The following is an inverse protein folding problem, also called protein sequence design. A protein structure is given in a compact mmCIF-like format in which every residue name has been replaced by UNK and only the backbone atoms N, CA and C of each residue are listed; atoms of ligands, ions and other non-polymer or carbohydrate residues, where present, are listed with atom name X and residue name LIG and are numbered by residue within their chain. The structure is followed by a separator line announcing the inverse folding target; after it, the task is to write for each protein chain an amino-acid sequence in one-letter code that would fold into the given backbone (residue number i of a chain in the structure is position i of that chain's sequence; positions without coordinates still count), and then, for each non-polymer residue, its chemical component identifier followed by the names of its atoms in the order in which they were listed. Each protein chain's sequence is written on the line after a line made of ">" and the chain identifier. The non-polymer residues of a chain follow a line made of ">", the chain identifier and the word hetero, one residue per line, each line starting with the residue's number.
data_IF_552190452103
#
_entry.id   IF_552190452103
#
_cell.length_a   1.000
_cell.length_b   1.000
_cell.length_c   1.000
_cell.angle_alpha   90.00
_cell.angle_beta   90.00
_cell.angle_gamma   90.00
#
_symmetry.space_group_name_H-M   'P 1'
#
loop_
_entity.id
_entity.type
_entity.pdbx_description
1 polymer ?
#
# COMPACT_ATOMS: atom_id res chain seq x y z
N UNK A 1 -10.93 21.90 -3.99
CA UNK A 1 -9.91 21.09 -4.40
C UNK A 1 -8.94 21.44 -5.38
N UNK A 2 -8.64 22.49 -5.69
CA UNK A 2 -7.33 23.19 -6.12
C UNK A 2 -5.71 22.49 -5.19
N UNK A 3 -6.44 22.79 -4.22
CA UNK A 3 -5.55 22.35 -3.28
C UNK A 3 -4.87 20.71 -2.84
N UNK A 4 -5.87 19.74 -2.90
CA UNK A 4 -5.71 18.87 -3.17
C UNK A 4 -5.00 17.61 -4.58
N UNK A 5 -5.43 18.50 -5.59
CA UNK A 5 -4.63 17.92 -6.31
C UNK A 5 -3.27 17.21 -6.39
N UNK A 6 -2.05 18.29 -6.02
CA UNK A 6 -0.87 18.09 -5.50
C UNK A 6 -0.58 16.42 -4.72
N UNK A 7 -1.74 16.37 -3.87
CA UNK A 7 -1.89 15.79 -2.33
C UNK A 7 -2.22 14.05 -3.07
N UNK A 8 -3.30 14.21 -4.57
CA UNK A 8 -3.89 13.68 -4.87
C UNK A 8 -2.49 12.94 -5.88
N UNK A 9 -2.14 13.72 -6.61
CA UNK A 9 -1.15 13.34 -7.40
C UNK A 9 0.45 12.63 -6.92
N UNK A 10 0.75 12.68 -5.90
CA UNK A 10 1.58 12.35 -4.93
C UNK A 10 1.21 10.85 -4.23
N UNK A 11 -0.15 11.20 -3.90
CA UNK A 11 -0.59 9.72 -3.73
C UNK A 11 -0.30 8.41 -4.73
N UNK A 12 -0.72 8.91 -5.88
CA UNK A 12 -0.64 8.09 -6.73
C UNK A 12 0.78 7.70 -7.68
N UNK A 13 1.28 8.96 -7.24
CA UNK A 13 2.75 8.54 -7.91
C UNK A 13 3.45 7.81 -6.85
N UNK A 14 3.35 7.61 -5.56
CA UNK A 14 4.20 6.49 -4.58
C UNK A 14 3.00 5.62 -5.15
N UNK A 15 1.84 5.07 -4.73
CA UNK A 15 1.44 3.81 -5.07
C UNK A 15 1.84 3.36 -5.76
N UNK A 16 2.05 4.08 -7.37
CA UNK A 16 2.83 3.57 -8.70
C UNK A 16 3.96 3.07 -8.39
N UNK A 17 4.76 3.71 -7.40
CA UNK A 17 6.26 3.21 -7.06
C UNK A 17 6.32 2.10 -6.51
N UNK A 18 5.34 1.63 -5.33
CA UNK A 18 5.41 0.65 -4.68
C UNK A 18 4.93 -0.61 -5.49
N UNK A 19 4.01 -0.33 -6.05
CA UNK A 19 3.44 -1.36 -7.10
C UNK A 19 4.52 -1.99 -8.18
N UNK A 20 5.23 -0.93 -8.99
CA UNK A 20 6.81 -1.46 -9.56
C UNK A 20 7.48 -2.02 -8.97
N UNK A 21 7.86 -1.24 -7.37
CA UNK A 21 8.69 -2.34 -6.68
C UNK A 21 8.04 -3.40 -6.35
N UNK A 22 7.06 -3.48 -5.71
CA UNK A 22 6.68 -4.92 -5.69
C UNK A 22 6.46 -6.12 -6.94
N UNK A 23 5.81 -5.50 -7.49
CA UNK A 23 6.09 -6.67 -9.05
C UNK A 23 7.90 -6.96 -9.47
N UNK A 24 8.67 -5.83 -9.22
CA UNK A 24 9.93 -6.44 -10.05
C UNK A 24 10.70 -7.18 -8.73
N UNK A 25 9.96 -7.19 -7.39
CA UNK A 25 10.88 -8.26 -6.46
C UNK A 25 9.93 -9.68 -6.53
N UNK A 26 8.86 -9.62 -6.68
CA UNK A 26 7.94 -10.83 -7.35
C UNK A 26 8.85 -11.49 -8.41
N UNK A 27 8.80 -11.05 -9.45
CA UNK A 27 9.96 -10.98 -10.67
C UNK A 27 10.95 -12.17 -10.11
N UNK A 28 11.66 -11.27 -9.51
CA UNK A 28 13.35 -11.60 -8.67
C UNK A 28 12.79 -13.21 -7.63
N UNK A 29 12.38 -12.99 -6.92
CA UNK A 29 11.65 -14.29 -6.00
C UNK A 29 11.35 -15.69 -6.95
N UNK A 30 10.45 -15.50 -7.99
CA UNK A 30 10.09 -16.39 -8.77
C UNK A 30 11.15 -16.76 -9.83
N UNK A 31 12.35 -16.53 -10.00
CA UNK A 31 13.35 -16.07 -10.68
C UNK A 31 12.89 -15.96 -12.51
N UNK A 32 12.28 -14.65 -12.53
CA UNK A 32 11.89 -14.46 -13.73
C UNK A 32 12.50 -13.17 -14.09
N UNK A 33 12.82 -13.23 -15.44
CA UNK A 33 13.60 -11.64 -15.52
C UNK A 33 12.67 -10.50 -15.33
N UNK A 34 13.07 -9.35 -14.64
CA UNK A 34 12.09 -8.27 -14.13
C UNK A 34 12.11 -7.32 -15.33
N UNK A 35 12.33 -7.86 -16.20
CA UNK A 35 13.27 -6.78 -17.65
C UNK A 35 13.08 -7.75 -18.41
N UNK A 36 12.16 -8.04 -19.75
CA UNK A 36 12.14 -8.86 -20.91
C UNK A 36 11.27 -7.87 -21.95
N UNK A 37 12.26 -8.06 -22.58
CA UNK A 37 11.59 -7.38 -24.53
C UNK A 37 10.89 -5.81 -23.82
N UNK A 38 10.71 -5.53 -22.79
CA UNK A 38 10.82 -3.79 -22.32
C UNK A 38 9.37 -4.03 -21.67
N UNK A 39 8.52 -5.06 -21.02
CA UNK A 39 7.69 -5.59 -20.17
C UNK A 39 8.15 -6.14 -19.21
N UNK A 40 7.50 -5.57 -17.81
CA UNK A 40 7.65 -5.78 -16.44
C UNK A 40 7.40 -7.29 -16.39
N UNK A 41 7.23 -8.29 -15.85
CA UNK A 41 7.18 -9.86 -15.97
C UNK A 41 5.95 -9.96 -15.49
N UNK A 42 5.13 -9.08 -14.46
CA UNK A 42 3.82 -9.67 -14.03
C UNK A 42 2.87 -8.86 -14.35
N UNK A 43 3.56 -7.62 -15.53
CA UNK A 43 2.27 -7.03 -16.04
C UNK A 43 1.64 -7.72 -17.04
N UNK A 44 1.57 -8.91 -17.73
CA UNK A 44 0.98 -9.26 -18.38
C UNK A 44 -0.57 -10.26 -17.60
N UNK A 45 -0.68 -10.02 -16.54
CA UNK A 45 -2.01 -9.92 -15.80
C UNK A 45 -2.55 -8.16 -15.21
N UNK A 46 -3.06 -7.62 -16.63
CA UNK A 46 -3.48 -6.40 -16.43
C UNK A 46 -4.78 -5.99 -15.38
N UNK A 47 -5.14 -6.88 -15.19
CA UNK A 47 -6.49 -6.79 -14.22
C UNK A 47 -5.59 -6.77 -12.65
N UNK A 48 -4.68 -8.04 -12.26
CA UNK A 48 -3.55 -8.07 -11.22
C UNK A 48 -3.21 -6.72 -10.38
N UNK A 49 -2.36 -6.18 -12.11
CA UNK A 49 -1.88 -4.90 -11.65
C UNK A 49 -2.88 -3.62 -11.10
N UNK A 50 -3.70 -3.81 -11.87
CA UNK A 50 -4.80 -2.46 -11.13
C UNK A 50 -5.35 -2.82 -10.28
N UNK A 51 -5.63 -3.80 -9.86
CA UNK A 51 -5.62 -4.80 -8.19
C UNK A 51 -4.64 -3.90 -7.31
N UNK A 52 -3.30 -4.65 -7.33
CA UNK A 52 -2.58 -3.80 -6.55
C UNK A 52 -2.15 -2.64 -6.33
N UNK A 53 -2.02 -1.86 -7.92
CA UNK A 53 -2.20 -0.51 -7.72
C UNK A 53 -3.35 0.40 -6.94
N UNK A 54 -4.71 -0.28 -7.24
CA UNK A 54 -5.45 0.60 -6.27
C UNK A 54 -5.16 0.10 -4.57
N UNK A 55 -4.66 -1.25 -3.97
CA UNK A 55 -4.76 -1.02 -3.03
C UNK A 55 -3.27 -0.51 -2.33
N UNK A 56 -2.40 -0.22 -3.30
CA UNK A 56 -1.67 0.46 -3.29
C UNK A 56 -1.42 1.94 -2.20
N UNK A 57 -2.17 2.44 -3.59
CA UNK A 57 -2.40 3.93 -3.73
C UNK A 57 -3.78 4.40 -2.47
N UNK A 58 -4.57 3.33 -2.19
CA UNK A 58 -5.74 3.35 -1.45
C UNK A 58 -5.88 4.46 -0.51
N UNK A 59 -4.64 4.06 1.07
CA UNK A 59 -4.28 4.51 2.01
C UNK A 59 -3.71 5.95 2.05
N UNK A 60 -3.12 6.06 1.49
CA UNK A 60 -2.59 7.74 0.37
C UNK A 60 -3.58 8.51 -0.20
N UNK A 61 -4.63 8.00 -0.95
CA UNK A 61 -5.31 8.52 -1.53
C UNK A 61 -6.85 8.91 -0.59
N UNK A 62 -6.91 8.22 0.83
CA UNK A 62 -7.54 8.46 1.94
C UNK A 62 -7.09 9.82 2.05
N UNK A 63 -6.12 9.95 2.95
CA UNK A 63 -5.05 11.16 3.09
C UNK A 63 -5.15 12.37 2.05
N UNK A 64 -5.10 11.99 1.28
CA UNK A 64 -5.10 13.06 0.11
C UNK A 64 -6.32 13.81 -0.17
N UNK A 65 -7.51 12.52 0.38
CA UNK A 65 -9.11 13.19 -0.16
C UNK A 65 -9.37 13.96 1.23
N UNK A 66 -8.75 13.98 2.30
CA UNK A 66 -9.06 14.61 3.74
C UNK A 66 -8.25 15.64 4.03
N UNK A 67 -7.07 16.03 2.87
CA UNK A 67 -6.61 16.94 2.38
C UNK A 67 -5.85 16.89 3.98
N UNK A 68 -4.82 15.73 4.24
CA UNK A 68 -3.58 15.73 5.46
C UNK A 68 -2.44 16.05 4.89
N UNK A 69 -1.66 17.17 5.60
CA UNK A 69 -0.49 17.58 5.10
C UNK A 69 0.78 17.01 6.16
N UNK A 70 0.05 16.41 7.46
CA UNK A 70 1.48 15.53 8.29
C UNK A 70 1.82 14.91 7.57
N UNK A 71 2.99 14.92 7.50
CA UNK A 71 4.30 14.34 6.70
C UNK A 71 4.17 12.87 7.78
N UNK A 72 3.94 12.91 9.10
CA UNK A 72 4.07 11.38 9.90
C UNK A 72 2.77 10.54 9.58
N UNK A 73 1.85 11.12 9.28
CA UNK A 73 0.16 10.59 8.62
C UNK A 73 1.23 9.54 6.88
N UNK A 74 1.52 10.52 6.30
CA UNK A 74 1.92 9.84 5.32
C UNK A 74 2.58 8.46 5.44
N UNK A 75 4.12 9.46 5.95
CA UNK A 75 4.94 8.25 6.81
C UNK A 75 4.63 6.71 7.09
N UNK A 76 3.27 6.87 8.08
CA UNK A 76 2.64 5.84 8.71
C UNK A 76 1.95 4.94 7.46
N UNK A 77 1.60 5.56 6.49
CA UNK A 77 0.63 4.89 5.15
C UNK A 77 1.51 3.98 4.58
N UNK A 78 2.42 5.12 4.15
CA UNK A 78 3.64 4.77 2.76
C UNK A 78 4.41 3.36 3.76
N UNK A 79 4.37 3.64 5.12
CA UNK A 79 5.25 2.42 5.89
C UNK A 79 4.39 0.96 5.80
N UNK A 80 3.30 0.98 6.26
CA UNK A 80 2.53 0.19 6.35
C UNK A 80 2.11 -0.12 5.10
N UNK A 81 1.50 0.09 4.11
CA UNK A 81 1.63 0.07 2.58
C UNK A 81 2.68 -1.13 2.35
N UNK A 82 4.21 -0.65 2.19
CA UNK A 82 5.24 -1.26 2.06
C UNK A 82 5.69 -2.38 2.97
N UNK A 83 5.43 -2.30 4.18
CA UNK A 83 5.13 -4.04 4.81
C UNK A 83 4.46 -4.63 4.11
N UNK A 84 3.33 -4.87 3.98
CA UNK A 84 2.16 -5.22 3.28
C UNK A 84 2.90 -6.06 1.74
N UNK A 85 3.44 -4.90 0.91
CA UNK A 85 3.96 -5.44 -0.08
C UNK A 85 5.08 -6.64 -0.26
N UNK A 86 5.89 -6.10 1.47
CA UNK A 86 7.00 -6.63 1.81
C UNK A 86 6.78 -8.24 1.98
N UNK A 87 5.61 -8.45 3.05
CA UNK A 87 4.72 -9.57 2.92
C UNK A 87 4.05 -10.19 2.12
N UNK A 88 3.85 -10.07 0.99
CA UNK A 88 2.91 -10.20 0.31
C UNK A 88 4.38 -11.53 -0.99
N UNK A 89 5.35 -10.60 -1.34
CA UNK A 89 6.22 -11.15 -1.88
C UNK A 89 6.99 -12.16 -1.34
N UNK A 90 7.47 -12.26 -0.02
CA UNK A 90 7.87 -13.17 1.06
C UNK A 90 7.36 -14.41 1.08
N UNK A 91 5.62 -14.18 1.00
CA UNK A 91 4.95 -15.18 0.64
C UNK A 91 4.88 -16.30 -0.31
N UNK A 92 5.27 -15.32 -1.46
CA UNK A 92 4.88 -15.76 -3.02
C UNK A 92 6.13 -16.08 -2.94
N UNK A 93 7.04 -16.27 -2.39
CA UNK A 93 8.64 -16.82 -2.33
C UNK A 93 8.37 -18.18 -1.73
N UNK A 94 7.68 -18.52 -0.25
CA UNK A 94 7.63 -19.48 0.63
C UNK A 94 6.39 -20.70 -0.11
N UNK A 95 5.62 -19.93 -1.18
CA UNK A 95 5.13 -21.13 -2.15
C UNK A 95 5.40 -21.84 -3.10
N UNK A 96 6.06 -20.57 -3.69
CA UNK A 96 7.35 -21.26 -4.90
C UNK A 96 8.61 -22.43 -4.76
N UNK A 97 9.15 -21.82 -3.10
CA UNK A 97 9.92 -22.73 -2.41
C UNK A 97 9.30 -24.17 -1.94
N UNK A 98 8.25 -24.29 -1.92
CA UNK A 98 7.57 -25.14 -1.16
C UNK A 98 6.59 -26.38 -1.61
N UNK A 99 6.27 -26.31 -3.15
CA UNK A 99 5.00 -26.77 -3.59
C UNK A 99 3.87 -26.83 -2.93
N UNK A 100 3.62 -26.20 -2.33
CA UNK A 100 2.38 -26.11 -1.37
C UNK A 100 1.02 -26.51 -2.22
N UNK A 101 0.38 -27.13 -2.14
CA UNK A 101 -1.13 -27.07 -2.79
C UNK A 101 -1.96 -27.01 -2.12
N UNK A 102 -2.29 -25.57 -1.80
CA UNK A 102 -3.43 -25.34 -1.59
C UNK A 102 -4.28 -25.22 -0.59
N UNK A 103 -3.83 -25.73 0.17
CA UNK A 103 -4.53 -25.89 1.83
C UNK A 103 -4.76 -25.08 3.05
N UNK A 104 -3.60 -24.23 2.75
CA UNK A 104 -3.27 -23.23 3.85
C UNK A 104 -3.46 -21.83 3.32
N UNK A 105 -4.13 -21.95 2.36
CA UNK A 105 -4.25 -20.13 1.69
C UNK A 105 -5.52 -19.71 2.02
N UNK A 106 -6.73 -20.05 2.27
CA UNK A 106 -7.96 -19.77 2.67
C UNK A 106 -7.49 -18.43 3.85
N UNK A 107 -6.76 -18.92 4.94
CA UNK A 107 -6.18 -17.70 6.00
C UNK A 107 -5.56 -16.75 6.08
N UNK A 108 -4.41 -16.95 4.77
CA UNK A 108 -3.63 -16.22 4.55
C UNK A 108 -4.16 -15.27 3.66
N UNK A 109 -4.96 -16.09 2.28
CA UNK A 109 -5.45 -15.39 1.10
C UNK A 109 -6.75 -14.04 1.97
N UNK A 110 -7.06 -14.53 2.93
CA UNK A 110 -8.64 -13.86 3.63
C UNK A 110 -7.37 -12.64 4.63
N UNK A 111 -6.51 -12.72 5.39
CA UNK A 111 -5.57 -11.10 5.54
C UNK A 111 -5.08 -10.25 4.70
N UNK A 112 -4.72 -11.23 3.47
CA UNK A 112 -4.13 -10.66 2.58
C UNK A 112 -5.38 -9.90 2.11
N UNK A 113 -6.26 -9.95 1.63
CA UNK A 113 -7.66 -9.20 1.27
C UNK A 113 -8.46 -8.40 2.58
N UNK A 114 -8.34 -8.20 4.04
CA UNK A 114 -8.12 -8.23 5.05
C UNK A 114 -7.30 -6.68 5.31
N UNK A 115 -6.13 -6.99 4.72
CA UNK A 115 -4.52 -6.13 5.08
C UNK A 115 -5.46 -4.78 4.84
N UNK A 116 -5.68 -3.83 3.35
CA UNK A 116 -6.00 -2.80 2.62
C UNK A 116 -6.68 -2.26 4.32
N UNK A 117 -7.73 -2.65 4.31
CA UNK A 117 -9.13 -2.37 5.79
C UNK A 117 -8.26 -2.05 6.73
N UNK A 118 -7.65 -3.07 7.37
CA UNK A 118 -6.70 -2.69 8.67
C UNK A 118 -6.12 -1.45 8.22
N UNK A 119 -5.04 -1.10 7.04
CA UNK A 119 -4.39 0.03 6.88
C UNK A 119 -5.41 0.96 7.10
N UNK A 120 -6.42 1.22 6.15
CA UNK A 120 -7.43 2.14 6.67
C UNK A 120 -7.80 2.46 7.63
N UNK A 121 -8.08 1.66 8.37
CA UNK A 121 -9.12 1.59 10.47
C UNK A 121 -7.71 2.19 10.40
N UNK A 122 -6.28 1.39 10.97
CA UNK A 122 -5.45 2.08 11.67
C UNK A 122 -5.17 3.90 11.35
N UNK A 123 -4.74 4.14 9.94
CA UNK A 123 -5.12 5.37 9.92
C UNK A 123 -6.19 6.86 9.99
N UNK A 124 -7.25 6.23 9.90
CA UNK A 124 -8.74 6.53 10.57
C UNK A 124 -8.89 7.10 11.80
N UNK A 125 -8.14 5.49 12.60
CA UNK A 125 -7.54 5.54 13.96
C UNK A 125 -6.95 6.60 14.57
N UNK A 126 -5.88 6.45 13.83
CA UNK A 126 -4.85 7.93 14.05
C UNK A 126 -4.96 9.23 13.48
N UNK A 127 -5.80 9.73 12.48
CA UNK A 127 -6.17 10.38 11.72
C UNK A 127 -7.05 10.95 12.52
N UNK A 128 -8.00 10.23 13.88
CA UNK A 128 -9.41 10.89 14.79
C UNK A 128 -8.23 11.37 16.25
N UNK A 129 -7.56 10.70 16.21
CA UNK A 129 -6.58 10.82 17.54
C UNK A 129 -6.28 12.05 17.19
N UNK A 130 -5.32 12.20 16.25
CA UNK A 130 -4.71 13.63 15.76
C UNK A 130 -5.49 14.63 15.51
N UNK A 131 -7.27 14.64 15.87
CA UNK A 131 -8.00 15.51 15.54
C UNK A 131 -8.55 15.95 17.29
N UNK A 132 -8.55 15.26 17.72
CA UNK A 132 -8.91 15.11 19.29
C UNK A 132 -7.52 15.28 20.20
N UNK A 133 -6.46 15.41 19.83
CA UNK A 133 -5.15 16.06 20.62
C UNK A 133 -5.34 17.55 19.91
N UNK A 134 -5.61 18.08 18.86
CA UNK A 134 -5.39 19.20 18.51
C UNK A 134 -6.23 19.88 18.75
N UNK A 135 -7.87 19.73 19.33
CA UNK A 135 -8.91 20.25 19.81
C UNK A 135 -8.71 20.31 21.57
N UNK A 136 -7.78 19.51 21.86
CA UNK A 136 -7.49 19.74 23.49
C UNK A 136 -6.12 20.73 23.47
N UNK A 137 -5.38 21.29 22.49
CA UNK A 137 -5.00 21.99 22.82
C UNK A 137 -5.52 23.45 22.81
N UNK A 138 -5.35 23.96 24.12
CA UNK A 138 -6.13 25.52 24.21
C UNK A 138 -5.53 26.39 23.75
N UNK A 139 -6.15 27.31 22.96
CA UNK A 139 -5.16 28.79 22.61
C UNK A 139 -4.24 29.09 23.91
N UNK A 140 -3.13 28.37 24.09
CA UNK A 140 -2.06 29.35 24.81
C UNK A 140 -1.77 30.86 24.07
N UNK A 141 -2.53 32.04 24.42
CA UNK A 141 -2.83 33.34 24.39
C UNK A 141 -1.40 33.60 23.74
N UNK A 142 -0.99 34.31 22.97
CA UNK A 142 -0.11 35.18 21.99
C UNK A 142 -1.01 36.56 22.13
#
# INVERSE_FOLDING_TARGET
>A
MRRRLPLIGAALAIGLLIMLAENVAADIVVGRTPFADGRLGFIDAPDLTAFHFAIAVLPMLVLALIGSRRRWLWVVAIGMTSLFATFAVWQLRQDYLTDFAGGADIGLGIIMMASPWITLAAMGCLALLAHIRRSRRPATSG
#
